data_IF_748742155006
#
_entry.id   IF_748742155006
#
_cell.length_a   1.000
_cell.length_b   1.000
_cell.length_c   1.000
_cell.angle_alpha   90.00
_cell.angle_beta   90.00
_cell.angle_gamma   90.00
#
_symmetry.space_group_name_H-M   'P 1'
#
loop_
_entity.id
_entity.type
_entity.pdbx_description
1 polymer ?
#
# COMPACT_ATOMS: atom_id res chain seq x y z
N UNK A 1 -4.08 9.85 16.14
CA UNK A 1 -5.05 9.31 15.29
C UNK A 1 -4.96 11.09 14.62
N UNK A 2 -4.85 11.06 13.54
CA UNK A 2 -4.96 12.64 12.72
C UNK A 2 -6.03 11.72 11.55
N UNK A 3 -7.14 12.48 10.92
CA UNK A 3 -7.92 12.09 9.96
C UNK A 3 -7.12 12.86 8.61
N UNK A 4 -6.66 12.41 7.66
CA UNK A 4 -6.66 13.30 6.54
C UNK A 4 -7.90 13.51 5.78
N UNK A 5 -7.82 14.82 5.38
CA UNK A 5 -8.87 15.47 4.43
C UNK A 5 -8.52 15.35 3.18
N UNK A 6 -8.94 14.67 2.22
CA UNK A 6 -8.42 14.70 0.82
C UNK A 6 -9.46 16.13 -0.05
N UNK A 7 -8.32 17.06 -0.56
CA UNK A 7 -8.52 18.00 -1.37
C UNK A 7 -8.41 17.70 -2.60
N UNK A 8 -10.02 17.51 -3.42
CA UNK A 8 -9.90 17.14 -4.68
C UNK A 8 -9.22 17.36 -5.39
N UNK A 9 -7.60 17.67 -5.75
CA UNK A 9 -6.89 18.69 -7.08
C UNK A 9 -7.31 20.59 -6.96
N UNK A 10 -8.08 20.43 -5.74
CA UNK A 10 -8.57 22.03 -5.59
C UNK A 10 -7.65 22.85 -4.56
N UNK A 11 -6.69 22.47 -4.55
CA UNK A 11 -5.44 22.64 -3.58
C UNK A 11 -5.39 24.23 -3.88
N UNK A 12 -5.38 25.22 -5.26
CA UNK A 12 -5.10 26.76 -4.77
C UNK A 12 -6.66 27.02 -4.42
N UNK A 13 -7.59 26.89 -4.65
CA UNK A 13 -8.80 27.20 -3.88
C UNK A 13 -9.11 26.77 -2.17
N UNK A 14 -8.13 26.18 -1.95
CA UNK A 14 -8.32 25.40 -0.32
C UNK A 14 -7.18 26.36 0.97
N UNK A 15 -6.03 26.37 -0.46
CA UNK A 15 -4.78 27.23 0.22
C UNK A 15 -4.96 28.56 1.21
N UNK A 16 -5.43 29.67 0.62
CA UNK A 16 -6.02 30.45 1.32
C UNK A 16 -6.94 30.37 2.89
N UNK A 17 -7.99 28.97 2.40
CA UNK A 17 -8.39 28.83 4.04
C UNK A 17 -7.60 28.20 4.96
N UNK A 18 -6.46 26.94 4.41
CA UNK A 18 -5.48 26.38 5.36
C UNK A 18 -4.20 27.67 6.01
N UNK A 19 -4.17 28.61 5.16
CA UNK A 19 -3.03 29.85 5.53
C UNK A 19 -4.05 30.68 6.67
N UNK A 20 -5.13 30.90 6.29
CA UNK A 20 -6.22 31.50 7.54
C UNK A 20 -6.59 30.72 9.09
N UNK A 21 -6.59 29.45 8.86
CA UNK A 21 -6.14 28.54 10.01
C UNK A 21 -4.75 28.39 10.31
N UNK A 22 -3.91 28.46 9.96
CA UNK A 22 -2.63 28.57 10.39
C UNK A 22 -2.16 29.74 10.76
N UNK A 23 -2.45 30.71 10.45
CA UNK A 23 -2.50 32.73 10.69
C UNK A 23 -2.94 32.74 12.20
N UNK A 24 -4.36 32.12 12.58
CA UNK A 24 -5.06 32.50 13.76
C UNK A 24 -4.03 31.67 14.31
N UNK A 25 -4.09 32.66 15.51
CA UNK A 25 -3.15 32.20 17.11
C UNK A 25 -4.35 31.59 17.49
N UNK A 26 -3.84 30.16 18.09
CA UNK A 26 -4.94 29.50 18.85
C UNK A 26 -5.31 30.54 19.80
N UNK A 27 -6.89 30.19 19.92
CA UNK A 27 -7.47 30.96 20.43
C UNK A 27 -7.16 31.12 22.34
N UNK A 28 -6.93 31.45 22.73
CA UNK A 28 -6.75 31.68 23.88
C UNK A 28 -7.31 30.74 24.79
N UNK A 29 -7.03 29.64 25.23
CA UNK A 29 -8.06 28.63 25.66
C UNK A 29 -9.07 29.76 27.19
N UNK A 30 -11.00 29.72 26.71
CA UNK A 30 -11.10 29.88 27.67
C UNK A 30 -10.64 29.48 29.52
N UNK A 31 -10.49 30.58 30.35
CA UNK A 31 -10.21 29.74 31.74
C UNK A 31 -11.48 29.15 32.33
N UNK A 32 -11.45 27.60 31.50
CA UNK A 32 -12.36 26.89 32.40
C UNK A 32 -11.27 26.86 33.91
N UNK A 33 -12.56 27.00 34.72
CA UNK A 33 -12.18 27.04 36.00
C UNK A 33 -11.51 25.26 36.46
N UNK A 34 -11.01 25.02 36.60
CA UNK A 34 -10.79 23.62 36.72
C UNK A 34 -11.57 22.68 37.63
N UNK A 35 -11.95 22.01 36.74
CA UNK A 35 -13.25 20.53 37.44
C UNK A 35 -12.82 19.90 38.19
N UNK A 36 -13.43 20.19 39.32
CA UNK A 36 -13.25 19.83 40.76
C UNK A 36 -12.67 18.22 40.35
N UNK A 37 -11.33 17.63 40.91
CA UNK A 37 -11.44 16.54 40.70
C UNK A 37 -11.75 15.12 40.74
N UNK A 38 -12.10 14.48 39.58
CA UNK A 38 -13.25 13.42 39.77
C UNK A 38 -12.65 12.44 40.67
N UNK A 39 -12.88 12.09 42.01
CA UNK A 39 -13.12 11.30 42.84
C UNK A 39 -12.33 9.88 42.35
N UNK A 40 -10.63 9.51 42.28
CA UNK A 40 -10.01 9.31 41.65
C UNK A 40 -10.99 7.43 41.80
N UNK A 41 -10.97 6.74 40.86
CA UNK A 41 -11.40 5.47 40.56
C UNK A 41 -9.89 4.87 40.64
N UNK A 42 -9.47 4.63 41.51
CA UNK A 42 -8.53 3.43 42.27
C UNK A 42 -7.74 2.64 40.89
N UNK A 43 -8.02 2.92 39.73
CA UNK A 43 -7.41 2.30 38.66
C UNK A 43 -5.88 1.83 38.85
N UNK A 44 -5.74 1.15 39.07
CA UNK A 44 -4.45 0.54 38.96
C UNK A 44 -4.11 0.59 36.94
N UNK A 45 -3.03 1.74 37.12
CA UNK A 45 -2.76 2.04 35.82
C UNK A 45 -1.79 1.03 35.38
N UNK A 46 -2.14 -0.16 34.98
CA UNK A 46 -1.61 -0.89 34.07
C UNK A 46 -1.43 -0.28 32.41
N UNK A 47 -0.59 0.41 32.66
CA UNK A 47 -0.22 0.67 30.87
C UNK A 47 0.05 -0.31 30.32
N UNK A 48 -0.91 -0.69 29.02
CA UNK A 48 -0.49 -1.75 28.78
C UNK A 48 1.02 -1.67 28.16
N UNK A 49 1.45 -2.67 29.04
CA UNK A 49 2.79 -2.76 28.78
C UNK A 49 2.93 -3.47 27.01
N UNK A 50 3.77 -2.42 26.50
CA UNK A 50 4.10 -2.80 24.67
C UNK A 50 4.13 -4.15 24.80
N UNK A 51 3.33 -4.89 23.89
CA UNK A 51 3.58 -6.14 23.60
C UNK A 51 4.82 -6.26 23.18
N UNK A 52 5.84 -6.58 24.02
CA UNK A 52 7.17 -7.09 23.63
C UNK A 52 6.82 -8.10 22.51
N UNK A 53 7.06 -7.97 21.04
CA UNK A 53 6.63 -8.40 20.15
C UNK A 53 7.99 -9.45 20.45
N UNK A 54 7.53 -11.11 20.40
CA UNK A 54 8.68 -11.60 20.47
C UNK A 54 9.07 -11.44 18.98
N UNK A 55 10.76 -11.97 18.81
CA UNK A 55 11.21 -11.96 17.51
C UNK A 55 10.24 -12.73 16.52
N UNK A 56 9.07 -13.51 16.64
CA UNK A 56 8.98 -14.47 15.80
C UNK A 56 6.92 -13.77 15.45
N UNK A 57 6.71 -12.67 16.16
CA UNK A 57 5.21 -11.94 15.59
C UNK A 57 5.23 -11.79 14.49
N UNK A 58 4.87 -12.87 13.15
CA UNK A 58 4.54 -12.42 11.74
C UNK A 58 2.93 -12.53 11.87
N UNK A 59 2.69 -11.01 11.13
CA UNK A 59 1.56 -10.93 10.86
C UNK A 59 1.36 -11.73 9.77
N UNK A 60 -0.21 -11.86 10.35
CA UNK A 60 -1.06 -12.59 9.17
C UNK A 60 -1.39 -12.09 8.02
N UNK A 61 -1.11 -12.58 6.62
CA UNK A 61 -0.99 -12.14 5.23
C UNK A 61 -2.25 -11.20 5.31
N UNK A 62 -3.98 -11.23 5.60
CA UNK A 62 -4.68 -10.53 5.56
C UNK A 62 -4.70 -9.00 5.99
N UNK A 63 -4.14 -9.32 7.32
CA UNK A 63 -3.40 -8.31 8.18
C UNK A 63 -2.76 -7.16 7.46
N UNK A 64 -1.29 -7.90 6.37
CA UNK A 64 -0.51 -7.05 6.04
C UNK A 64 -1.05 -6.35 4.72
N UNK A 65 -2.60 -7.43 4.08
CA UNK A 65 -3.09 -6.65 2.92
C UNK A 65 -3.78 -5.60 3.07
N UNK A 66 -4.68 -5.31 4.47
CA UNK A 66 -5.71 -4.61 5.28
C UNK A 66 -4.39 -3.05 5.45
N UNK A 67 -3.24 -3.57 5.85
CA UNK A 67 -2.25 -2.22 6.35
C UNK A 67 -1.90 -1.42 4.72
N UNK A 68 -1.53 -2.15 4.13
CA UNK A 68 -1.27 -1.54 2.36
C UNK A 68 -2.18 -1.22 1.92
N UNK A 69 -3.26 -1.79 2.02
CA UNK A 69 -4.69 -1.11 1.28
C UNK A 69 -5.07 0.26 2.21
N UNK A 70 -4.81 0.64 3.06
CA UNK A 70 -4.89 1.47 4.11
C UNK A 70 -6.84 1.40 3.80
N UNK A 71 -7.52 0.16 4.02
CA UNK A 71 -8.89 -0.07 4.18
C UNK A 71 -9.84 0.20 2.70
N UNK A 72 -8.64 0.83 1.93
CA UNK A 72 -9.15 1.19 0.43
C UNK A 72 -9.11 0.01 -0.15
N UNK A 73 -9.98 -0.41 -1.65
CA UNK A 73 -9.82 -1.42 -2.88
C UNK A 73 -8.93 -1.43 -3.53
N UNK A 74 -7.52 -2.35 -3.45
CA UNK A 74 -6.57 -2.25 -4.19
C UNK A 74 -6.92 -2.36 -5.83
N UNK A 75 -8.11 -2.17 -6.43
CA UNK A 75 -8.70 -2.66 -7.51
C UNK A 75 -9.05 -0.87 -8.41
N UNK A 76 -10.11 -0.19 -7.42
CA UNK A 76 -10.78 0.56 -7.75
C UNK A 76 -11.18 0.45 -9.19
N UNK A 77 -12.02 -0.32 -9.89
CA UNK A 77 -12.42 -0.43 -11.37
C UNK A 77 -13.84 0.51 -10.78
N UNK A 78 -14.16 0.64 -12.55
CA UNK A 78 -15.26 1.18 -12.49
C UNK A 78 -16.39 1.15 -11.94
N UNK A 79 -17.38 1.55 -10.88
CA UNK A 79 -17.81 1.14 -9.56
C UNK A 79 -17.79 0.59 -8.71
N UNK A 80 -16.45 0.79 -8.04
CA UNK A 80 -16.14 0.59 -7.00
C UNK A 80 -16.50 1.46 -5.88
N UNK A 81 -16.59 0.79 -4.79
CA UNK A 81 -17.05 1.50 -3.42
C UNK A 81 -16.27 2.50 -2.91
N UNK A 82 -14.66 1.97 -3.24
CA UNK A 82 -13.50 2.44 -2.81
C UNK A 82 -13.02 1.54 -1.32
N UNK A 83 -14.12 0.96 -0.86
CA UNK A 83 -13.85 0.36 0.41
C UNK A 83 -12.72 -0.98 0.38
N UNK A 84 -12.31 -1.86 1.50
CA UNK A 84 -11.79 -3.22 1.55
C UNK A 84 -12.83 -3.94 1.84
N UNK A 85 -14.00 -4.51 1.66
CA UNK A 85 -14.44 -5.31 2.33
C UNK A 85 -13.97 -6.60 2.36
N UNK A 86 -13.23 -7.28 1.51
CA UNK A 86 -13.05 -8.52 1.84
C UNK A 86 -11.10 -8.63 0.94
N UNK A 87 -10.60 -9.68 2.02
CA UNK A 87 -9.32 -9.79 1.00
C UNK A 87 -9.41 -11.20 0.23
N UNK A 88 -9.14 -11.08 -0.81
CA UNK A 88 -9.14 -12.66 -2.01
C UNK A 88 -7.73 -13.07 -2.45
N UNK A 89 -7.76 -14.16 -2.79
CA UNK A 89 -6.80 -14.95 -2.94
C UNK A 89 -6.64 -14.57 -4.66
N UNK A 90 -4.88 -14.18 -5.36
CA UNK A 90 -4.64 -14.50 -6.51
C UNK A 90 -4.61 -15.93 -6.92
N UNK A 91 -4.31 -16.74 -6.33
CA UNK A 91 -4.37 -18.11 -6.87
C UNK A 91 -5.17 -19.22 -6.13
N UNK A 92 -6.62 -19.26 -6.98
CA UNK A 92 -7.47 -20.42 -6.54
C UNK A 92 -7.36 -20.83 -5.95
N UNK A 93 -8.12 -21.61 -5.08
CA UNK A 93 -8.07 -22.99 -4.23
C UNK A 93 -6.97 -23.62 -4.26
N UNK A 94 -5.76 -22.75 -3.63
CA UNK A 94 -5.29 -22.22 -2.51
C UNK A 94 -5.75 -21.20 -1.12
N UNK A 95 -5.05 -21.82 -0.02
CA UNK A 95 -4.97 -21.11 0.99
C UNK A 95 -4.26 -19.72 0.85
N UNK A 96 -4.09 -18.96 2.01
CA UNK A 96 -4.37 -17.76 1.68
C UNK A 96 -2.63 -16.98 1.63
N UNK A 97 -1.69 -17.84 1.02
CA UNK A 97 -0.08 -17.82 1.43
C UNK A 97 0.48 -16.88 1.94
N UNK A 98 0.93 -15.72 1.39
CA UNK A 98 1.38 -15.04 1.85
C UNK A 98 0.95 -13.58 1.45
N UNK A 99 1.34 -12.55 1.43
CA UNK A 99 0.68 -11.09 1.49
C UNK A 99 0.74 -10.31 -0.33
N UNK A 100 1.51 -11.53 -0.82
CA UNK A 100 1.47 -11.22 -2.33
C UNK A 100 0.93 -11.79 -3.28
N UNK A 101 0.24 -13.02 -2.72
CA UNK A 101 -0.57 -13.92 -3.05
C UNK A 101 -2.21 -13.34 -3.14
N UNK A 102 -2.23 -12.35 -2.16
CA UNK A 102 -3.63 -11.79 -1.45
C UNK A 102 -3.71 -10.17 -1.73
N UNK A 103 -5.13 -9.97 -2.47
CA UNK A 103 -5.38 -8.24 -2.52
C UNK A 103 -6.84 -8.23 -2.04
N UNK A 104 -7.09 -6.68 -1.39
CA UNK A 104 -8.03 -6.05 -0.92
C UNK A 104 -9.57 -5.85 -1.82
N UNK A 105 -10.94 -6.20 -1.77
CA UNK A 105 -11.67 -5.92 -2.54
C UNK A 105 -12.58 -5.20 -1.83
N UNK A 106 -13.11 -3.96 -2.95
CA UNK A 106 -14.92 -4.24 -2.52
C UNK A 106 -15.68 -5.39 -2.96
N UNK A 107 -17.11 -5.28 -2.66
CA UNK A 107 -17.94 -6.50 -3.48
C UNK A 107 -18.15 -6.25 -4.22
N UNK A 108 -18.17 -5.23 -5.65
CA UNK A 108 -18.32 -4.60 -6.48
C UNK A 108 -17.48 -5.24 -7.38
N UNK A 109 -16.37 -4.54 -7.52
CA UNK A 109 -14.86 -5.19 -7.63
C UNK A 109 -14.70 -6.82 -7.67
N UNK A 110 -15.15 -7.54 -6.89
CA UNK A 110 -15.17 -9.01 -6.54
C UNK A 110 -16.55 -9.25 -7.32
N UNK A 111 -17.57 -8.99 -7.42
CA UNK A 111 -18.59 -9.48 -8.51
C UNK A 111 -18.08 -9.32 -10.01
N UNK A 112 -17.13 -8.36 -10.06
CA UNK A 112 -16.41 -7.54 -11.40
C UNK A 112 -15.73 -8.77 -12.03
N UNK A 113 -14.80 -8.89 -10.94
CA UNK A 113 -13.71 -9.83 -11.29
C UNK A 113 -14.05 -11.59 -11.32
N UNK A 114 -15.07 -11.79 -11.17
CA UNK A 114 -15.71 -13.29 -11.47
C UNK A 114 -16.33 -13.33 -12.99
N UNK A 115 -16.63 -12.16 -13.39
CA UNK A 115 -17.15 -11.71 -14.47
C UNK A 115 -16.52 -11.32 -15.46
N UNK A 116 -14.97 -10.39 -15.30
CA UNK A 116 -14.37 -10.78 -16.01
C UNK A 116 -13.87 -11.54 -16.84
N UNK A 117 -13.02 -11.51 -18.15
CA UNK A 117 -12.77 -12.59 -18.99
C UNK A 117 -11.36 -13.39 -18.63
N UNK A 118 -11.23 -14.51 -18.26
CA UNK A 118 -10.10 -15.15 -17.89
C UNK A 118 -8.67 -14.61 -18.40
N UNK A 119 -8.50 -14.46 -20.16
CA UNK A 119 -7.51 -14.17 -20.39
C UNK A 119 -7.00 -12.88 -19.42
N UNK A 120 -7.90 -11.62 -19.67
CA UNK A 120 -7.95 -10.71 -18.87
C UNK A 120 -7.76 -10.48 -17.78
N UNK A 121 -7.81 -11.16 -16.83
CA UNK A 121 -7.88 -11.39 -15.05
C UNK A 121 -6.68 -11.89 -14.71
N UNK A 122 -6.26 -12.77 -15.83
CA UNK A 122 -4.37 -12.99 -15.96
C UNK A 122 -3.75 -12.10 -15.95
N UNK A 123 -3.82 -11.39 -17.05
CA UNK A 123 -3.31 -10.74 -17.85
C UNK A 123 -2.74 -9.22 -16.83
N UNK A 124 -3.93 -8.84 -16.40
CA UNK A 124 -4.04 -8.06 -15.13
C UNK A 124 -3.58 -8.22 -14.28
N UNK A 125 -2.99 -9.52 -13.30
CA UNK A 125 -2.27 -10.16 -12.28
C UNK A 125 -3.70 -10.43 -11.59
N UNK A 126 -4.47 -10.22 -11.44
CA UNK A 126 -5.87 -10.63 -10.53
C UNK A 126 -6.08 -11.68 -10.58
N UNK A 127 -5.42 -12.78 -10.71
CA UNK A 127 -5.42 -14.08 -11.00
C UNK A 127 -4.25 -14.86 -11.35
N UNK A 128 -3.49 -16.03 -10.86
CA UNK A 128 -2.23 -16.94 -10.87
C UNK A 128 -2.46 -17.98 -10.80
N UNK A 129 -1.69 -18.80 -11.34
CA UNK A 129 -1.76 -20.66 -11.63
C UNK A 129 -1.05 -20.76 -10.31
N UNK A 130 0.54 -20.35 -9.82
CA UNK A 130 1.33 -21.06 -8.54
C UNK A 130 1.44 -19.53 -7.66
N UNK A 131 1.40 -20.02 -6.40
CA UNK A 131 2.30 -19.25 -5.14
C UNK A 131 3.35 -18.83 -5.60
N UNK A 132 4.14 -19.88 -6.07
CA UNK A 132 5.77 -18.82 -6.82
C UNK A 132 5.38 -17.85 -7.52
N UNK A 133 5.20 -17.77 -8.31
CA UNK A 133 5.06 -16.68 -9.16
C UNK A 133 4.55 -15.45 -8.79
N UNK A 134 3.68 -15.25 -7.16
CA UNK A 134 2.79 -14.32 -7.14
C UNK A 134 3.63 -12.67 -7.03
N UNK A 135 5.07 -12.78 -6.09
CA UNK A 135 5.99 -12.22 -5.73
C UNK A 135 6.64 -11.95 -7.14
N UNK A 136 7.13 -12.31 -8.12
CA UNK A 136 6.82 -11.98 -9.68
C UNK A 136 6.56 -11.43 -10.47
N UNK A 137 4.82 -11.31 -10.45
CA UNK A 137 3.77 -11.26 -11.29
C UNK A 137 3.43 -10.19 -10.98
N UNK A 138 3.54 -8.48 -12.06
CA UNK A 138 2.77 -7.77 -11.58
C UNK A 138 1.07 -7.64 -11.17
N UNK A 139 0.76 -6.71 -10.64
CA UNK A 139 -0.70 -6.58 -10.57
C UNK A 139 -0.96 -5.11 -10.36
N UNK A 140 -1.91 -4.99 -11.95
CA UNK A 140 -2.43 -3.70 -11.95
C UNK A 140 -3.42 -2.90 -10.80
N UNK A 141 -2.81 -2.10 -10.06
CA UNK A 141 -2.81 -1.53 -8.76
C UNK A 141 -3.91 -0.20 -8.70
N UNK A 142 -4.70 -0.06 -8.36
CA UNK A 142 -6.09 1.04 -8.46
C UNK A 142 -6.17 1.70 -9.78
N UNK A 143 -6.33 0.78 -10.73
CA UNK A 143 -6.47 1.04 -12.38
C UNK A 143 -5.30 1.79 -13.03
N UNK A 144 -3.96 2.15 -12.06
CA UNK A 144 -3.40 3.04 -12.33
C UNK A 144 -1.68 2.73 -12.40
N UNK A 145 -1.31 1.86 -11.66
CA UNK A 145 -0.33 1.60 -11.77
C UNK A 145 -0.01 -0.65 -12.05
N UNK A 146 1.23 -0.39 -12.44
CA UNK A 146 0.89 -2.12 -12.49
C UNK A 146 2.50 -2.51 -11.57
N UNK A 147 2.36 -3.13 -10.17
CA UNK A 147 3.14 -2.93 -9.03
C UNK A 147 3.42 -4.78 -9.16
N UNK A 148 4.53 -4.74 -8.48
CA UNK A 148 4.50 -6.29 -7.88
C UNK A 148 4.44 -6.45 -6.05
N UNK A 149 3.51 -7.06 -5.62
CA UNK A 149 2.93 -7.43 -4.64
C UNK A 149 4.43 -8.62 -3.81
N UNK A 150 4.89 -7.64 -2.42
CA UNK A 150 5.51 -8.61 -2.01
C UNK A 150 5.27 -9.18 -0.95
N UNK A 151 5.85 -10.33 -0.14
CA UNK A 151 5.35 -11.21 0.47
C UNK A 151 5.15 -10.31 2.34
N UNK A 152 5.16 -9.32 2.30
CA UNK A 152 5.07 -8.99 3.71
C UNK A 152 4.28 -7.72 3.51
N UNK A 153 4.16 -7.30 2.25
CA UNK A 153 2.65 -6.86 2.29
C UNK A 153 3.19 -5.08 1.50
N UNK A 154 4.56 -5.13 1.49
CA UNK A 154 4.96 -3.69 0.50
C UNK A 154 4.53 -4.05 -0.63
N UNK A 155 4.46 -3.22 -1.62
CA UNK A 155 4.70 -2.47 -3.04
C UNK A 155 6.07 -2.15 -3.81
N UNK A 156 6.22 -2.82 -4.83
CA UNK A 156 7.11 -2.57 -5.43
C UNK A 156 7.43 -2.15 -7.15
N UNK A 157 7.74 -1.40 -7.75
CA UNK A 157 7.53 -0.56 -9.26
C UNK A 157 8.51 -1.74 -9.32
N UNK A 158 8.14 -2.32 -10.94
CA UNK A 158 8.61 -3.39 -11.36
C UNK A 158 9.64 -3.26 -12.34
N UNK A 159 10.04 -1.84 -12.57
CA UNK A 159 11.05 -0.94 -13.43
C UNK A 159 12.28 -0.56 -12.11
N UNK A 160 12.17 -0.49 -11.02
CA UNK A 160 12.92 -0.31 -9.87
C UNK A 160 14.25 -2.02 -10.38
N UNK A 161 13.68 -2.71 -9.90
CA UNK A 161 13.97 -4.03 -10.29
C UNK A 161 14.76 -4.21 -11.61
N UNK A 162 14.55 -4.29 -12.53
CA UNK A 162 15.16 -4.11 -13.87
C UNK A 162 16.50 -3.40 -13.89
N UNK A 163 16.38 -1.71 -13.32
CA UNK A 163 17.44 -1.06 -13.05
C UNK A 163 18.62 -1.56 -12.10
N UNK A 164 18.57 -2.10 -11.37
CA UNK A 164 19.84 -3.47 -10.13
C UNK A 164 19.69 -4.34 -10.91
N UNK A 165 19.44 -4.54 -12.08
CA UNK A 165 20.52 -5.93 -12.80
C UNK A 165 20.98 -5.81 -14.40
N UNK A 166 21.62 -4.35 -14.17
CA UNK A 166 22.49 -3.64 -15.32
C UNK A 166 23.81 -4.11 -14.56
N UNK A 167 24.66 -5.12 -14.60
CA UNK A 167 26.15 -4.38 -14.49
C UNK A 167 26.68 -3.53 -15.34
N UNK A 168 26.79 -2.47 -14.98
CA UNK A 168 27.82 -1.45 -15.75
C UNK A 168 28.24 -2.43 -17.02
N UNK A 169 27.87 -2.62 -18.09
CA UNK A 169 28.91 -2.92 -18.98
C UNK A 169 30.44 -2.14 -18.51
N UNK A 170 31.27 -2.92 -18.62
CA UNK A 170 32.87 -2.53 -18.39
C UNK A 170 33.21 -2.57 -20.01
N UNK A 171 33.17 -0.35 -20.37
CA UNK A 171 33.97 0.07 -21.55
C UNK A 171 34.98 -0.60 -21.74
N UNK A 172 34.80 -1.84 -22.24
CA UNK A 172 36.59 -2.15 -23.22
C UNK A 172 36.50 -1.09 -24.43
N UNK A 173 37.43 -0.37 -23.79
CA UNK A 173 38.13 0.74 -24.78
C UNK A 173 39.10 0.10 -25.39
N UNK A 174 38.56 0.00 -27.08
CA UNK A 174 39.17 -0.84 -28.00
C UNK A 174 40.04 0.68 -28.98
N UNK A 175 41.19 0.56 -28.25
CA UNK A 175 42.59 0.99 -28.25
C UNK A 175 43.37 0.17 -29.04
N UNK A 176 43.20 -0.15 -30.41
CA UNK A 176 44.41 0.16 -31.58
C UNK A 176 43.65 -0.62 -33.40
N UNK A 177 43.26 0.43 -34.01
CA UNK A 177 43.48 0.49 -35.10
C UNK A 177 43.19 1.67 -35.62
N UNK A 178 44.79 2.34 -35.79
CA UNK A 178 45.49 2.59 -37.23
C UNK A 178 46.82 2.54 -37.45
N UNK A 179 47.03 2.30 -39.11
CA UNK A 179 48.01 1.57 -39.27
C UNK A 179 49.11 2.81 -40.05
N UNK A 180 50.41 1.78 -40.59
CA UNK A 180 51.30 2.66 -40.84
C UNK A 180 52.50 3.78 -40.49
N UNK A 181 53.85 2.95 -40.85
CA UNK A 181 54.79 3.67 -41.64
C UNK A 181 55.99 3.09 -41.32
N UNK A 182 56.37 1.77 -42.38
CA UNK A 182 57.71 2.27 -43.43
C UNK A 182 58.03 0.85 -43.58
#
# INVERSE_FOLDING_TARGET
MWAGIWIDGRFSAAAALLDEVAADDPPVAPEHDPPLPPKKPRRSAVFPAGVQSGADFRMRPRTLVFARSEGYCEIMATGCHLTADAVISRVPRRGDGDASTLFAVCQECAITLQRMDSQMIYHLGYRLDSVSDAAATPMLWRQKHRLLLDARGGLRDPSVLASSERPEAHEINDAAFWIAST
#
